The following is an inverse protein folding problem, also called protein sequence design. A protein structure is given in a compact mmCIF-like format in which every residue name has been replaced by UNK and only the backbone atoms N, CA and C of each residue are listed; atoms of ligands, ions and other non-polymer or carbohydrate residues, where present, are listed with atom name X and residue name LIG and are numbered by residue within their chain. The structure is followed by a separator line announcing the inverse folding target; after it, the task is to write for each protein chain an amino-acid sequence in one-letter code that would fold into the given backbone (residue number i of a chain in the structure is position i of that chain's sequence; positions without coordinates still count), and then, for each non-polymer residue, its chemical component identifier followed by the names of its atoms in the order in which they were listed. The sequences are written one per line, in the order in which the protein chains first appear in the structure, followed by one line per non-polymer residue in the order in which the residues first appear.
data_IF_942316467073
#
_entry.id   IF_942316467073
#
_cell.length_a   1.000
_cell.length_b   1.000
_cell.length_c   1.000
_cell.angle_alpha   90.00
_cell.angle_beta   90.00
_cell.angle_gamma   90.00
#
_symmetry.space_group_name_H-M   'P 1'
#
loop_
_entity.id
_entity.type
_entity.pdbx_description
1 polymer ?
#
# COMPACT_ATOMS: atom_id res chain seq x y z
N UNK A 1 -21.53 -25.94 -3.12
CA UNK A 1 -20.41 -25.10 -2.90
C UNK A 1 -19.61 -25.82 -1.66
N UNK A 2 -18.66 -26.07 -1.80
CA UNK A 2 -17.81 -26.97 -0.84
C UNK A 2 -17.74 -25.67 0.35
N UNK A 3 -18.33 -25.73 1.49
CA UNK A 3 -17.99 -24.36 2.70
C UNK A 3 -16.12 -24.79 3.08
N UNK A 4 -15.90 -23.49 3.24
CA UNK A 4 -14.36 -23.08 3.41
C UNK A 4 -14.45 -23.46 5.19
N UNK A 5 -12.50 -24.00 5.18
CA UNK A 5 -12.35 -24.49 6.34
C UNK A 5 -12.38 -22.95 7.17
N UNK A 6 -12.18 -23.10 8.41
CA UNK A 6 -12.02 -21.58 9.27
C UNK A 6 -11.02 -21.06 8.96
N UNK A 7 -9.67 -21.59 9.17
CA UNK A 7 -8.54 -21.09 8.39
C UNK A 7 -8.30 -20.38 7.39
N UNK A 8 -9.04 -21.26 6.36
CA UNK A 8 -9.13 -20.50 4.81
C UNK A 8 -9.61 -19.28 4.49
N UNK A 9 -11.06 -19.43 5.40
CA UNK A 9 -11.73 -17.61 5.91
C UNK A 9 -11.09 -17.09 6.40
N UNK A 10 -10.23 -17.47 7.54
CA UNK A 10 -9.15 -16.25 7.57
C UNK A 10 -8.22 -15.86 7.17
N UNK A 11 -7.45 -16.59 6.10
CA UNK A 11 -7.05 -15.90 5.13
C UNK A 11 -7.35 -15.11 3.98
N UNK A 12 -8.67 -15.67 3.18
CA UNK A 12 -9.04 -14.90 2.73
C UNK A 12 -9.93 -13.62 3.01
N UNK A 13 -10.21 -13.27 4.49
CA UNK A 13 -10.49 -12.20 5.09
C UNK A 13 -9.19 -11.43 5.16
N UNK A 14 -7.72 -11.80 5.34
CA UNK A 14 -6.54 -11.21 5.55
C UNK A 14 -5.93 -10.69 3.71
N UNK A 15 -6.13 -11.45 3.07
CA UNK A 15 -6.24 -11.29 2.04
C UNK A 15 -7.04 -10.06 1.03
N UNK A 16 -8.36 -9.95 0.98
CA UNK A 16 -9.10 -9.63 0.98
C UNK A 16 -8.87 -7.58 1.54
N UNK A 17 -8.61 -7.74 2.53
CA UNK A 17 -8.05 -6.35 3.16
C UNK A 17 -6.66 -5.98 2.89
N UNK A 18 -5.93 -7.55 2.24
CA UNK A 18 -5.15 -6.16 1.25
C UNK A 18 -5.10 -6.00 -0.06
N UNK A 19 -6.02 -6.39 -0.94
CA UNK A 19 -6.45 -5.81 -2.09
C UNK A 19 -7.53 -5.08 -1.95
N UNK A 20 -7.71 -4.53 -1.20
CA UNK A 20 -8.47 -3.63 -0.73
C UNK A 20 -8.13 -2.20 -0.42
N UNK A 21 -7.00 -1.98 0.44
CA UNK A 21 -6.51 -1.29 0.85
C UNK A 21 -5.39 -0.62 -0.35
N UNK A 22 -4.93 -1.89 -1.30
CA UNK A 22 -4.34 -1.58 -2.70
C UNK A 22 -4.89 -0.52 -4.00
N UNK A 23 -6.53 -1.62 -3.52
CA UNK A 23 -7.42 -0.72 -4.53
C UNK A 23 -7.57 0.23 -3.99
N UNK A 24 -7.50 1.03 -2.79
CA UNK A 24 -8.01 2.55 -2.52
C UNK A 24 -6.47 3.14 -2.79
N UNK A 25 -4.97 2.86 -2.40
CA UNK A 25 -4.17 3.53 -2.81
C UNK A 25 -4.48 3.99 -4.43
N UNK A 26 -4.35 3.23 -5.31
CA UNK A 26 -4.51 3.32 -6.76
C UNK A 26 -6.02 4.38 -6.45
N UNK A 27 -7.07 4.37 -6.51
CA UNK A 27 -8.27 5.19 -5.89
C UNK A 27 -7.92 6.69 -5.92
N UNK A 28 -6.88 6.68 -4.43
CA UNK A 28 -6.36 7.90 -4.17
C UNK A 28 -5.51 8.50 -5.32
N UNK A 29 -4.60 7.38 -5.52
CA UNK A 29 -3.62 8.44 -6.86
C UNK A 29 -4.05 9.07 -7.97
N UNK A 30 -5.38 7.99 -8.34
CA UNK A 30 -6.16 8.60 -9.29
C UNK A 30 -7.22 9.96 -8.92
N UNK A 31 -7.26 10.08 -7.94
CA UNK A 31 -8.22 11.14 -6.92
C UNK A 31 -7.80 12.52 -7.12
N UNK A 32 -6.14 12.22 -6.17
CA UNK A 32 -5.21 13.96 -6.34
C UNK A 32 -4.92 13.83 -7.24
N UNK A 33 -4.36 13.24 -8.54
CA UNK A 33 -4.23 13.17 -9.86
C UNK A 33 -5.04 14.36 -10.53
N UNK A 34 -6.36 13.76 -10.93
CA UNK A 34 -7.36 14.14 -11.62
C UNK A 34 -8.14 15.58 -11.14
N UNK A 35 -7.55 15.81 -9.74
CA UNK A 35 -8.51 16.81 -9.41
C UNK A 35 -7.41 17.59 -8.85
N UNK A 36 -5.99 17.35 -8.38
CA UNK A 36 -5.14 18.65 -7.97
C UNK A 36 -4.11 18.74 -8.73
N UNK A 37 -3.75 17.79 -9.80
CA UNK A 37 -3.16 17.62 -11.03
C UNK A 37 -1.95 16.69 -10.78
N UNK A 38 -1.14 17.07 -11.94
CA UNK A 38 0.37 16.01 -11.84
C UNK A 38 0.98 16.68 -10.65
N UNK A 39 1.96 18.12 -10.56
CA UNK A 39 2.53 18.29 -9.51
C UNK A 39 2.37 18.21 -8.01
N UNK A 40 1.29 18.10 -7.26
CA UNK A 40 0.74 17.90 -6.27
C UNK A 40 0.07 16.26 -6.02
N UNK A 41 0.46 15.56 -6.90
CA UNK A 41 0.54 13.80 -7.03
C UNK A 41 2.05 13.92 -6.49
N UNK A 42 2.76 14.28 -7.27
CA UNK A 42 4.26 14.15 -7.66
C UNK A 42 4.90 14.62 -6.00
N UNK A 43 4.39 15.49 -5.16
CA UNK A 43 5.16 15.96 -4.29
C UNK A 43 4.45 15.33 -3.14
N UNK A 44 2.96 14.90 -2.98
CA UNK A 44 2.34 13.96 -2.34
C UNK A 44 3.41 12.64 -2.20
N UNK A 45 3.66 11.82 -3.18
CA UNK A 45 4.24 10.54 -3.39
C UNK A 45 6.13 10.85 -3.01
N UNK A 46 6.52 11.72 -2.98
CA UNK A 46 7.72 11.86 -2.60
C UNK A 46 7.76 12.22 -1.22
N UNK A 47 6.59 12.68 -0.72
CA UNK A 47 6.64 12.50 0.95
C UNK A 47 6.25 11.33 1.37
N UNK A 48 5.31 10.68 1.00
CA UNK A 48 4.88 9.61 1.40
C UNK A 48 6.38 8.90 1.56
N UNK A 49 6.97 8.01 0.08
CA UNK A 49 7.88 7.53 0.12
C UNK A 49 9.15 8.17 1.07
N UNK A 50 9.81 9.21 1.16
CA UNK A 50 10.52 9.79 1.77
C UNK A 50 10.23 9.31 3.80
N UNK A 51 9.31 9.49 4.16
CA UNK A 51 8.31 9.08 5.21
C UNK A 51 8.57 7.46 5.45
N UNK A 52 8.45 6.72 4.35
CA UNK A 52 8.26 5.68 4.60
C UNK A 52 10.01 4.79 4.84
N UNK A 53 11.01 5.93 3.59
CA UNK A 53 12.42 5.48 3.40
C UNK A 53 12.56 5.96 5.29
N UNK A 54 12.55 6.65 5.52
CA UNK A 54 12.80 7.27 6.88
C UNK A 54 12.81 6.43 7.91
N UNK A 55 11.42 5.32 8.11
CA UNK A 55 11.09 5.12 9.33
C UNK A 55 11.58 3.87 8.96
N UNK A 56 11.80 2.96 7.87
CA UNK A 56 12.20 1.76 7.83
C UNK A 56 13.24 1.20 7.12
N UNK A 57 13.87 2.34 6.23
CA UNK A 57 15.14 1.73 4.60
C UNK A 57 16.04 1.03 5.99
N UNK A 58 16.93 2.30 6.41
CA UNK A 58 18.25 1.09 7.78
C UNK A 58 17.80 0.57 8.94
N UNK A 59 16.74 0.06 9.40
CA UNK A 59 15.91 -0.99 9.75
C UNK A 59 15.83 -1.90 9.34
N UNK A 60 15.23 -2.18 8.22
CA UNK A 60 15.22 -3.44 7.38
C UNK A 60 16.19 -3.50 6.97
N UNK A 61 17.30 -3.09 6.28
CA UNK A 61 18.76 -2.90 5.50
C UNK A 61 19.44 -4.08 6.60
N UNK A 62 19.56 -3.52 7.61
CA UNK A 62 20.09 -4.50 8.64
C UNK A 62 19.56 -5.98 8.89
N UNK A 63 18.42 -6.27 8.96
CA UNK A 63 17.67 -7.25 9.30
C UNK A 63 17.87 -7.88 8.09
N UNK A 64 17.44 -7.35 6.77
CA UNK A 64 18.05 -8.13 5.85
C UNK A 64 19.50 -9.14 5.50
N UNK A 65 20.16 -8.24 6.27
CA UNK A 65 21.54 -9.02 6.08
C UNK A 65 23.05 -8.05 4.87
N UNK A 66 22.42 -7.08 4.68
CA UNK A 66 23.31 -6.33 3.37
C UNK A 66 24.12 -5.11 4.01
N UNK A 67 24.49 -5.27 5.41
CA UNK A 67 25.61 -4.38 5.38
C UNK A 67 26.94 -4.43 5.05
N UNK A 68 27.31 -5.85 4.78
CA UNK A 68 28.53 -6.18 4.88
C UNK A 68 28.85 -6.27 3.10
N UNK A 69 27.52 -5.35 2.07
CA UNK A 69 27.60 -5.59 0.57
C UNK A 69 28.11 -4.07 -0.08
N UNK A 70 29.14 -3.86 -0.53
CA UNK A 70 29.00 -2.78 -1.66
C UNK A 70 27.38 -2.05 -1.59
N UNK A 71 27.51 -0.76 -1.07
CA UNK A 71 26.17 -0.38 -1.63
C UNK A 71 25.59 -0.03 -2.25
N UNK A 72 26.01 0.23 -3.94
CA UNK A 72 25.08 0.13 -4.98
C UNK A 72 24.17 -1.24 -5.04
N UNK A 73 24.99 -2.63 -4.94
CA UNK A 73 24.78 -4.12 -4.96
C UNK A 73 23.60 -3.99 -3.78
N UNK A 74 23.88 -3.77 -2.32
CA UNK A 74 23.16 -4.02 -1.60
C UNK A 74 22.00 -2.73 -1.39
N UNK A 75 21.64 -1.96 -1.77
CA UNK A 75 20.66 -1.20 -2.30
C UNK A 75 19.50 -1.71 -3.12
N UNK A 76 20.22 -2.42 -4.23
CA UNK A 76 19.53 -3.37 -5.42
C UNK A 76 18.98 -4.19 -4.57
N UNK A 77 19.45 -5.21 -3.92
CA UNK A 77 19.35 -6.01 -3.38
C UNK A 77 18.40 -6.24 -2.35
N UNK A 78 17.99 -5.28 -1.13
CA UNK A 78 17.07 -4.22 -0.30
C UNK A 78 15.97 -3.87 -1.24
N UNK A 79 15.90 -3.32 -2.53
CA UNK A 79 14.47 -3.43 -2.92
C UNK A 79 14.00 -4.85 -3.81
N UNK A 80 14.84 -5.79 -4.25
CA UNK A 80 13.96 -7.41 -4.17
C UNK A 80 13.65 -8.11 -3.09
N UNK A 81 14.33 -7.85 -1.70
CA UNK A 81 13.99 -8.48 -0.82
C UNK A 81 12.46 -7.75 -0.19
N UNK A 82 12.86 -6.73 -0.21
CA UNK A 82 11.81 -5.43 0.90
C UNK A 82 10.17 -5.44 0.04
N UNK A 83 10.27 -5.44 -1.12
CA UNK A 83 9.14 -5.19 -2.17
C UNK A 83 8.48 -6.95 -2.08
N UNK A 84 9.57 -7.71 -2.20
CA UNK A 84 9.30 -9.41 -2.31
C UNK A 84 8.62 -9.88 -1.23
N UNK A 85 8.61 -9.25 -0.05
CA UNK A 85 7.81 -9.40 1.56
C UNK A 85 6.39 -8.78 1.19
N UNK A 86 5.77 -7.63 0.45
CA UNK A 86 5.18 -7.28 0.03
C UNK A 86 4.23 -7.83 -1.04
N UNK A 87 4.99 -8.73 -1.66
CA UNK A 87 4.29 -9.51 -2.97
C UNK A 87 4.64 -8.58 -4.22
N UNK A 88 5.31 -7.54 -4.13
CA UNK A 88 5.51 -6.65 -5.35
C UNK A 88 7.15 -7.70 -5.79
N UNK A 89 6.94 -7.55 -7.36
CA UNK A 89 8.23 -8.63 -7.81
C UNK A 89 9.13 -7.68 -8.60
N UNK A 90 10.44 -7.83 -7.90
CA UNK A 90 11.57 -6.76 -8.73
C UNK A 90 12.67 -8.14 -9.17
N UNK A 91 13.11 -7.31 -10.07
CA UNK A 91 14.54 -8.52 -10.96
C UNK A 91 15.58 -7.39 -10.65
N UNK A 92 16.71 -8.37 -10.31
CA UNK A 92 18.19 -8.34 -10.09
C UNK A 92 18.91 -8.32 -10.55
N UNK A 93 19.87 -7.69 -11.33
CA UNK A 93 20.93 -7.70 -12.27
C UNK A 93 22.18 -6.90 -11.90
N UNK A 94 23.04 -7.98 -11.21
CA UNK A 94 24.75 -7.45 -11.00
C UNK A 94 25.98 -6.91 -11.88
N UNK A 95 25.88 -5.81 -12.23
CA UNK A 95 26.84 -5.54 -13.11
C UNK A 95 28.48 -5.42 -12.91
N UNK A 96 28.52 -5.20 -11.20
CA UNK A 96 29.76 -5.10 -10.62
C UNK A 96 29.43 -4.54 -9.81
N UNK A 97 30.27 -4.26 -8.05
CA UNK A 97 30.25 -3.76 -6.98
C UNK A 97 29.68 -2.51 -6.84
N UNK A 98 30.04 -1.87 -7.96
CA UNK A 98 29.80 -0.24 -8.16
C UNK A 98 28.40 -0.21 -8.80
N UNK A 99 28.05 -0.99 -9.11
CA UNK A 99 26.56 -0.89 -9.98
C UNK A 99 25.57 -2.07 -10.06
N UNK A 100 24.58 -1.70 -10.23
CA UNK A 100 23.39 -2.84 -10.31
C UNK A 100 22.43 -2.71 -10.17
N UNK A 101 21.40 -3.30 -10.91
CA UNK A 101 20.25 -3.08 -11.57
C UNK A 101 18.80 -3.78 -10.64
N UNK A 102 17.62 -2.84 -10.92
CA UNK A 102 16.27 -3.44 -10.81
C UNK A 102 15.15 -2.88 -11.72
N UNK A 103 15.06 -3.77 -11.69
CA UNK A 103 13.80 -3.95 -13.20
C UNK A 103 12.15 -4.32 -12.39
N UNK A 104 10.99 -3.27 -12.22
CA UNK A 104 10.11 -3.90 -11.65
C UNK A 104 9.48 -3.94 -13.10
N UNK A 105 8.91 -5.59 -12.97
CA UNK A 105 7.88 -5.65 -14.31
C UNK A 105 6.17 -6.06 -14.42
N UNK A 106 5.59 -5.62 -14.90
CA UNK A 106 4.21 -5.72 -15.28
C UNK A 106 3.54 -7.30 -14.67
N UNK A 107 2.42 -7.73 -14.18
CA UNK A 107 1.60 -6.15 -13.53
C UNK A 107 2.15 -5.35 -12.53
N UNK A 108 2.40 -4.62 -12.34
CA UNK A 108 2.56 -3.10 -11.85
C UNK A 108 1.94 -2.84 -10.30
N UNK A 109 2.58 -3.30 -9.27
CA UNK A 109 2.03 -2.66 -8.41
C UNK A 109 1.29 -2.01 -7.96
N UNK A 110 2.19 -0.56 -7.82
CA UNK A 110 2.04 0.81 -7.66
C UNK A 110 0.81 1.63 -8.93
N UNK A 111 0.54 0.63 -9.85
CA UNK A 111 -0.30 1.38 -11.07
C UNK A 111 -0.99 0.32 -11.74
N UNK A 112 -1.38 -0.75 -10.78
CA UNK A 112 -1.94 -1.89 -11.00
C UNK A 112 -3.73 -1.49 -11.83
N UNK A 113 -4.04 -2.74 -12.88
CA UNK A 113 -4.70 -2.31 -14.19
C UNK A 113 -5.37 -1.26 -14.33
N UNK A 114 -6.00 -0.75 -15.30
CA UNK A 114 -6.27 0.68 -15.57
C UNK A 114 -5.75 1.93 -15.05
N UNK A 115 -5.24 1.89 -14.02
CA UNK A 115 -4.52 3.04 -12.78
C UNK A 115 -3.34 3.46 -13.87
N UNK A 116 -2.62 2.93 -14.22
CA UNK A 116 -1.64 3.37 -15.10
C UNK A 116 -1.54 4.09 -16.03
N UNK A 117 -2.91 3.95 -16.86
CA UNK A 117 -2.93 5.01 -17.87
C UNK A 117 -3.27 6.60 -17.42
N UNK A 118 -4.02 6.38 -16.02
CA UNK A 118 -4.52 7.72 -15.72
C UNK A 118 -3.68 8.83 -14.47
N UNK A 119 -2.42 7.53 -13.91
CA UNK A 119 -1.70 8.19 -13.34
C UNK A 119 -0.41 8.84 -13.85
N UNK A 120 -0.15 9.70 -13.36
CA UNK A 120 0.70 11.34 -14.34
C UNK A 120 2.36 10.74 -13.86
N UNK A 121 3.33 10.62 -14.61
CA UNK A 121 4.70 10.47 -14.67
C UNK A 121 5.14 11.04 -13.34
N UNK A 122 4.89 12.27 -12.54
CA UNK A 122 5.40 12.66 -11.92
C UNK A 122 5.06 11.89 -10.28
N UNK A 123 3.75 11.26 -10.12
CA UNK A 123 3.84 10.14 -9.11
C UNK A 123 5.27 9.36 -9.25
N UNK A 124 5.25 8.70 -10.14
CA UNK A 124 6.27 8.16 -10.59
C UNK A 124 7.70 8.45 -9.97
N UNK A 125 8.57 9.37 -10.26
CA UNK A 125 9.53 10.72 -10.48
C UNK A 125 9.45 11.39 -8.94
N UNK A 126 8.34 11.43 -8.05
CA UNK A 126 7.99 11.59 -6.87
C UNK A 126 8.56 10.32 -5.66
N UNK A 127 8.04 9.26 -6.29
CA UNK A 127 9.01 8.11 -5.34
C UNK A 127 10.37 8.14 -5.99
N UNK A 128 10.59 8.24 -6.89
CA UNK A 128 12.27 8.05 -6.97
C UNK A 128 12.76 8.70 -6.51
N UNK A 129 12.19 10.64 -6.47
CA UNK A 129 12.97 11.05 -5.50
C UNK A 129 13.44 11.46 -3.75
N UNK A 130 11.85 10.65 -3.41
CA UNK A 130 11.50 9.95 -2.14
C UNK A 130 12.26 8.88 -1.30
N UNK A 131 12.94 8.05 -2.43
CA UNK A 131 13.21 6.60 -2.06
C UNK A 131 14.82 6.80 -2.60
N UNK A 132 14.56 6.43 -3.80
CA UNK A 132 15.63 5.76 -3.99
C UNK A 132 16.96 7.06 -4.75
N UNK A 133 16.86 7.81 -4.50
CA UNK A 133 17.78 9.32 -4.63
C UNK A 133 18.31 9.42 -3.50
N UNK A 134 17.45 9.08 -2.09
CA UNK A 134 17.70 9.26 -0.61
C UNK A 134 18.51 7.98 0.10
N UNK A 135 18.33 7.10 -0.77
CA UNK A 135 19.67 5.41 -0.47
C UNK A 135 20.94 5.95 0.13
N UNK A 136 21.85 6.90 -0.93
CA UNK A 136 23.47 7.23 -0.60
C UNK A 136 23.43 7.99 0.98
N UNK A 137 22.53 9.07 0.68
CA UNK A 137 22.39 10.16 1.68
C UNK A 137 22.16 9.21 2.97
N UNK A 138 21.49 8.62 3.40
CA UNK A 138 20.96 7.30 4.45
C UNK A 138 22.15 6.62 4.92
N UNK A 139 22.97 5.67 3.89
CA UNK A 139 23.81 5.08 4.29
C UNK A 139 25.47 5.80 4.39
N UNK A 140 24.88 7.00 4.70
CA UNK A 140 26.48 7.81 4.72
C UNK A 140 27.40 7.68 3.30
N UNK A 141 26.89 7.19 2.21
CA UNK A 141 27.70 7.76 1.19
C UNK A 141 26.97 8.38 -0.25
N UNK A 142 27.66 9.58 -0.12
CA UNK A 142 27.35 10.82 -1.26
C UNK A 142 27.56 10.92 -2.28
N UNK A 143 27.98 9.66 -2.59
CA UNK A 143 28.31 8.82 -4.30
C UNK A 143 27.49 7.87 -4.75
N UNK A 144 26.92 7.81 -4.18
CA UNK A 144 25.81 6.69 -4.74
C UNK A 144 24.55 7.19 -4.75
N UNK A 145 24.32 7.22 -6.39
CA UNK A 145 23.15 7.68 -6.85
C UNK A 145 22.04 6.62 -7.49
N UNK A 146 21.21 7.05 -8.23
CA UNK A 146 19.95 6.10 -8.55
C UNK A 146 19.54 6.91 -10.10
N UNK A 147 19.98 5.76 -11.09
CA UNK A 147 19.46 5.99 -12.64
C UNK A 147 18.44 5.47 -13.24
N UNK A 148 17.33 6.28 -13.47
CA UNK A 148 16.12 5.39 -14.24
C UNK A 148 16.53 5.64 -15.62
N UNK A 149 16.22 4.11 -16.04
CA UNK A 149 16.33 3.80 -17.68
C UNK A 149 14.88 3.93 -18.28
N UNK A 150 13.77 3.73 -17.48
CA UNK A 150 12.82 3.29 -17.84
C UNK A 150 11.71 3.17 -17.05
N UNK A 151 10.78 4.56 -17.62
CA UNK A 151 9.79 4.45 -16.44
C UNK A 151 8.30 3.77 -17.32
N UNK A 152 7.32 3.67 -16.24
CA UNK A 152 6.03 3.08 -16.35
C UNK A 152 5.04 3.58 -17.18
N UNK A 153 4.74 5.19 -16.85
CA UNK A 153 3.95 5.79 -17.46
C UNK A 153 4.06 6.62 -18.76
N UNK A 154 5.38 6.32 -19.35
CA UNK A 154 5.70 6.54 -21.02
C UNK A 154 5.55 5.26 -21.67
N UNK A 155 5.15 4.37 -21.57
CA UNK A 155 4.93 2.72 -22.28
C UNK A 155 6.13 2.44 -22.07
N UNK A 156 7.28 2.62 -21.89
CA UNK A 156 8.74 1.86 -21.73
C UNK A 156 8.17 0.19 -21.34
N UNK A 157 9.32 -0.43 -21.09
CA UNK A 157 9.94 -2.04 -20.52
C UNK A 157 9.18 -2.04 -19.00
N UNK A 158 8.30 -1.23 -18.54
CA UNK A 158 8.72 -1.20 -17.09
C UNK A 158 9.48 -0.26 -16.29
N UNK A 159 8.93 0.18 -15.04
CA UNK A 159 10.27 0.53 -14.44
C UNK A 159 11.51 0.17 -13.85
N UNK A 160 12.58 0.36 -14.72
CA UNK A 160 13.80 0.24 -14.68
C UNK A 160 14.88 1.26 -14.78
N UNK A 161 16.16 0.64 -13.40
CA UNK A 161 17.18 1.72 -13.72
C UNK A 161 18.21 1.11 -12.91
N UNK A 162 19.60 1.71 -12.20
CA UNK A 162 20.17 0.91 -11.33
C UNK A 162 20.71 2.13 -10.34
N UNK A 163 21.27 1.54 -9.66
CA UNK A 163 22.16 2.23 -8.49
C UNK A 163 23.65 1.88 -8.66
N UNK A 164 24.51 3.41 -8.53
CA UNK A 164 26.03 3.52 -9.39
C UNK A 164 26.39 4.52 -8.14
N UNK A 165 27.66 3.60 -7.59
CA UNK A 165 28.69 4.18 -6.45
C UNK A 165 29.50 5.10 -7.88
N UNK A 166 29.94 6.40 -7.92
CA UNK A 166 30.48 7.77 -8.59
C UNK A 166 32.15 7.80 -7.93
N UNK A 167 33.23 8.18 -8.57
CA UNK A 167 34.36 8.55 -8.16
C UNK A 167 34.39 9.31 -6.87
N UNK A 168 33.53 10.57 -7.23
CA UNK A 168 33.10 12.08 -7.01
C UNK A 168 31.90 11.87 -5.98
N UNK A 169 31.48 12.99 -4.98
CA UNK A 169 30.30 12.70 -4.42
C UNK A 169 29.15 14.12 -5.39
N UNK A 170 27.83 13.08 -5.00
CA UNK A 170 26.91 13.92 -5.75
C UNK A 170 26.20 14.93 -5.10
N UNK A 171 26.15 15.68 -5.98
CA UNK A 171 24.78 17.23 -5.55
C UNK A 171 23.48 15.98 -5.41
N UNK A 172 22.70 17.02 -4.77
CA UNK A 172 21.32 16.79 -5.03
C UNK A 172 20.24 16.76 -5.92
N UNK A 173 20.72 17.17 -7.00
CA UNK A 173 20.32 17.12 -8.47
C UNK A 173 20.80 16.11 -9.37
N UNK A 174 22.17 15.20 -8.94
CA UNK A 174 23.10 14.06 -9.57
C UNK A 174 22.29 12.85 -9.12
N UNK A 175 21.71 12.85 -7.72
CA UNK A 175 21.42 11.56 -7.13
C UNK A 175 20.52 11.01 -7.85
N UNK A 176 19.68 11.47 -8.41
CA UNK A 176 18.81 10.78 -9.59
C UNK A 176 18.83 11.41 -10.94
N UNK A 177 19.18 10.14 -11.80
CA UNK A 177 19.43 10.47 -13.11
C UNK A 177 18.60 10.25 -14.13
N UNK A 178 18.29 10.56 -15.07
CA UNK A 178 17.39 9.84 -16.05
C UNK A 178 18.33 9.37 -17.49
N UNK A 179 18.46 8.44 -18.21
CA UNK A 179 19.24 7.58 -19.27
C UNK A 179 18.27 6.29 -19.95
N UNK A 180 17.32 6.86 -20.61
CA UNK A 180 16.08 6.02 -21.25
C UNK A 180 16.73 5.05 -22.50
N UNK A 181 18.17 5.56 -22.82
CA UNK A 181 18.88 4.74 -23.59
C UNK A 181 19.81 3.76 -23.61
N UNK A 182 19.83 3.18 -22.03
CA UNK A 182 20.37 2.33 -21.34
C UNK A 182 19.11 1.20 -21.54
N UNK A 183 20.56 -0.10 -21.35
CA UNK A 183 19.53 -1.50 -20.94
C UNK A 183 20.29 -2.17 -20.05
N UNK A 184 19.47 -2.68 -19.21
CA UNK A 184 20.15 -3.52 -18.45
C UNK A 184 20.67 -5.10 -18.93
N UNK A 185 21.73 -5.20 -17.80
CA UNK A 185 22.36 -7.12 -18.29
C UNK A 185 21.07 -8.02 -18.45
N UNK A 186 21.26 -8.93 -19.38
CA UNK A 186 20.69 -10.15 -19.30
C UNK A 186 20.10 -10.87 -17.62
N UNK A 187 18.75 -11.34 -17.70
CA UNK A 187 18.02 -11.40 -16.47
C UNK A 187 18.53 -12.77 -16.32
N UNK A 188 19.76 -13.38 -14.98
CA UNK A 188 19.18 -14.67 -14.39
C UNK A 188 18.50 -14.85 -13.43
N UNK A 189 18.03 -16.21 -13.15
CA UNK A 189 17.34 -16.83 -12.79
C UNK A 189 18.00 -17.15 -11.21
N UNK A 190 19.42 -17.71 -11.23
CA UNK A 190 19.98 -18.44 -9.95
C UNK A 190 20.83 -17.03 -9.09
N UNK A 191 20.63 -15.81 -10.05
CA UNK A 191 21.42 -14.66 -9.47
C UNK A 191 20.10 -13.51 -8.27
N UNK A 192 19.40 -14.00 -8.27
CA UNK A 192 18.11 -13.27 -7.67
C UNK A 192 18.37 -13.62 -6.10
N UNK A 193 18.27 -12.65 -5.20
CA UNK A 193 18.03 -12.44 -4.00
C UNK A 193 16.99 -13.07 -3.57
N UNK A 194 16.97 -13.92 -2.15
CA UNK A 194 16.03 -14.90 -1.93
C UNK A 194 15.88 -14.35 -0.38
N UNK A 195 15.34 -14.31 0.34
CA UNK A 195 14.67 -13.89 1.92
C UNK A 195 15.55 -14.63 2.61
N UNK A 196 16.73 -14.62 3.83
CA UNK A 196 16.68 -15.75 4.56
C UNK A 196 16.21 -17.07 4.74
N UNK A 197 16.47 -17.77 5.22
CA UNK A 197 16.02 -19.25 4.68
C UNK A 197 15.03 -19.18 6.11
N UNK A 198 13.63 -19.28 6.22
CA UNK A 198 13.41 -19.59 7.45
C UNK A 198 11.83 -18.96 7.96
N UNK A 199 10.62 -19.16 8.34
CA UNK A 199 9.58 -18.90 9.17
C UNK A 199 8.50 -17.72 8.23
N UNK A 200 8.76 -18.29 7.09
CA UNK A 200 7.41 -17.31 6.24
C UNK A 200 6.41 -18.43 5.75
N UNK A 201 5.66 -18.64 6.59
CA UNK A 201 4.00 -19.98 6.36
C UNK A 201 3.30 -18.84 5.69
N UNK A 202 1.96 -19.26 5.05
CA UNK A 202 1.18 -18.76 4.14
C UNK A 202 0.55 -17.60 5.27
N UNK A 203 0.23 -18.11 6.31
CA UNK A 203 -0.31 -16.97 7.09
C UNK A 203 0.34 -15.64 7.33
N UNK A 204 1.77 -15.82 7.62
CA UNK A 204 2.79 -14.64 7.56
C UNK A 204 2.85 -14.11 6.52
N UNK A 205 2.95 -14.26 5.55
CA UNK A 205 3.19 -13.83 3.90
C UNK A 205 1.91 -12.94 3.83
N UNK A 206 0.41 -13.64 4.16
CA UNK A 206 -0.58 -12.87 3.81
C UNK A 206 -1.23 -11.94 5.09
N UNK A 207 -0.45 -11.71 6.08
CA UNK A 207 -0.43 -10.76 7.13
C UNK A 207 0.92 -9.70 6.87
N UNK A 208 1.67 -9.93 6.18
CA UNK A 208 2.58 -9.25 5.61
C UNK A 208 2.41 -8.57 4.28
N UNK A 209 1.86 -8.59 3.40
CA UNK A 209 0.96 -8.00 2.41
C UNK A 209 0.12 -7.10 2.50
N UNK A 210 -1.23 -7.38 3.59
CA UNK A 210 -1.88 -7.35 4.23
C UNK A 210 -1.36 -5.70 5.01
N UNK A 211 -0.33 -5.96 5.69
CA UNK A 211 0.46 -4.80 6.68
C UNK A 211 0.93 -3.97 5.60
N UNK A 212 1.37 -4.36 4.77
CA UNK A 212 2.39 -3.84 3.60
C UNK A 212 1.24 -2.49 2.62
N UNK A 213 0.03 -2.95 2.28
CA UNK A 213 -0.91 -2.35 1.60
C UNK A 213 -1.43 -1.13 2.42
N UNK A 214 -2.15 -1.66 3.61
CA UNK A 214 -2.11 -0.81 5.11
C UNK A 214 -1.35 0.38 5.08
N UNK A 215 -0.26 0.34 5.26
CA UNK A 215 0.89 0.92 5.64
C UNK A 215 0.89 2.19 4.45
N UNK A 216 0.88 2.01 3.15
CA UNK A 216 0.60 3.03 2.33
C UNK A 216 -0.73 3.79 2.59
N UNK A 217 -1.67 3.44 3.10
CA UNK A 217 -2.79 4.06 3.26
C UNK A 217 -2.62 5.02 4.48
N UNK A 218 -2.02 4.70 5.17
CA UNK A 218 -1.75 5.26 6.46
C UNK A 218 -0.77 6.22 6.88
N UNK A 219 0.47 5.86 5.79
CA UNK A 219 1.52 7.17 5.42
C UNK A 219 0.79 8.03 4.48
N UNK A 220 0.10 7.69 3.51
CA UNK A 220 -0.21 8.07 2.58
C UNK A 220 -1.33 9.39 2.74
N UNK A 221 -1.98 8.86 3.56
CA UNK A 221 -3.20 10.27 3.78
C UNK A 221 -2.83 11.13 4.82
N UNK A 222 -2.05 10.46 5.86
CA UNK A 222 -0.62 11.51 6.40
C UNK A 222 -0.45 12.80 6.05
N UNK A 223 0.70 11.86 5.31
CA UNK A 223 1.57 12.92 3.85
C UNK A 223 0.38 14.03 2.95
N UNK A 224 -0.43 13.52 2.87
CA UNK A 224 -1.72 13.97 1.62
C UNK A 224 -2.54 15.03 3.39
N UNK A 225 -2.13 15.16 3.88
CA UNK A 225 -2.47 16.07 5.04
C UNK A 225 -1.57 17.25 4.95
N UNK A 226 -0.22 16.92 4.86
CA UNK A 226 0.87 17.57 4.37
C UNK A 226 1.09 18.25 3.36
N UNK A 227 0.46 18.09 2.37
CA UNK A 227 0.40 18.50 0.52
C UNK A 227 -1.02 19.40 0.92
N UNK A 228 -2.40 19.12 0.87
CA UNK A 228 -3.30 19.48 1.01
C UNK A 228 -4.43 20.51 1.97
N UNK A 229 -3.36 20.41 3.15
CA UNK A 229 -4.21 20.53 4.23
C UNK A 229 -5.49 19.45 4.57
N UNK A 230 -6.21 19.48 5.74
CA UNK A 230 -6.86 18.32 6.44
C UNK A 230 -7.95 18.20 5.81
N UNK A 231 -8.88 19.14 5.25
CA UNK A 231 -9.92 19.80 5.31
C UNK A 231 -10.21 18.74 3.85
N UNK A 232 -9.00 18.91 2.68
CA UNK A 232 -9.21 18.53 1.24
C UNK A 232 -8.78 17.47 1.50
N UNK A 233 -7.49 16.64 2.06
CA UNK A 233 -7.85 15.62 2.29
C UNK A 233 -8.65 14.69 2.42
N UNK A 234 -9.37 15.41 3.66
CA UNK A 234 -10.70 14.10 4.37
C UNK A 234 -11.53 14.11 3.16
N UNK A 235 -12.01 15.52 2.58
CA UNK A 235 -12.66 15.06 0.89
C UNK A 235 -12.57 14.45 0.03
N UNK A 236 -11.16 14.17 -0.34
CA UNK A 236 -10.40 13.35 -1.34
C UNK A 236 -10.43 12.15 -0.90
N UNK A 237 -10.02 11.75 0.64
CA UNK A 237 -9.53 10.58 1.29
C UNK A 237 -11.18 9.74 1.24
N UNK A 238 -11.85 10.62 1.63
CA UNK A 238 -13.07 10.28 1.87
C UNK A 238 -13.88 9.62 1.05
N UNK A 239 -14.47 10.37 -0.30
CA UNK A 239 -14.61 9.94 -1.66
C UNK A 239 -14.15 8.82 -2.23
N UNK A 240 -12.65 8.64 -2.22
CA UNK A 240 -11.71 7.53 -3.09
C UNK A 240 -12.37 6.67 -2.02
N UNK A 241 -11.92 6.71 -0.43
CA UNK A 241 -12.41 5.19 0.19
C UNK A 241 -14.06 4.43 -0.02
N UNK A 242 -14.83 5.21 -0.24
CA UNK A 242 -16.08 5.03 -0.85
C UNK A 242 -16.45 4.70 -1.77
N UNK A 243 -16.07 5.00 -2.91
CA UNK A 243 -16.09 4.89 -4.06
C UNK A 243 -15.30 3.53 -4.08
N UNK A 244 -13.86 2.93 -3.53
CA UNK A 244 -13.15 1.93 -3.33
C UNK A 244 -14.21 0.98 -2.97
N UNK A 245 -14.69 1.22 -1.77
CA UNK A 245 -15.69 -0.22 -1.14
C UNK A 245 -16.87 0.04 -2.20
N UNK A 246 -17.15 0.18 -2.46
CA UNK A 246 -18.67 0.78 -3.26
C UNK A 246 -17.87 -0.31 -4.99
N UNK A 247 -17.19 -0.20 -5.13
CA UNK A 247 -16.62 -0.83 -6.55
C UNK A 247 -15.64 -2.43 -6.07
N UNK A 248 -15.69 -2.85 -4.79
CA UNK A 248 -14.70 -4.01 -4.84
C UNK A 248 -15.70 -4.61 -2.98
N UNK A 249 -16.85 -4.37 -3.38
CA UNK A 249 -17.60 -4.81 -2.56
C UNK A 249 -17.82 -6.70 -2.97
N UNK A 250 -18.67 -6.07 -3.70
CA UNK A 250 -18.69 -7.88 -4.36
C UNK A 250 -17.48 -8.75 -4.58
N UNK A 251 -16.26 -8.31 -4.53
CA UNK A 251 -14.86 -9.40 -5.18
C UNK A 251 -14.60 -9.59 -3.70
N UNK A 252 -14.81 -9.03 -2.54
CA UNK A 252 -14.79 -9.20 -1.23
C UNK A 252 -15.50 -10.20 -0.72
N UNK A 253 -17.13 -9.93 -0.77
CA UNK A 253 -17.98 -11.07 -0.19
C UNK A 253 -17.82 -12.46 -1.15
N UNK A 254 -17.48 -12.54 -2.52
CA UNK A 254 -17.42 -13.30 -3.21
C UNK A 254 -16.01 -14.45 -2.56
N UNK A 255 -14.79 -13.65 -2.00
CA UNK A 255 -13.94 -14.34 -1.33
C UNK A 255 -14.16 -14.50 0.03
N UNK A 256 -15.20 -13.93 0.73
CA UNK A 256 -15.51 -14.71 2.18
C UNK A 256 -16.48 -15.81 1.97
N UNK A 257 -17.26 -15.65 1.21
CA UNK A 257 -18.17 -16.53 0.71
C UNK A 257 -19.52 -16.53 1.23
N UNK A 258 -19.69 -15.00 1.71
CA UNK A 258 -20.93 -14.00 2.32
C UNK A 258 -21.94 -13.92 0.76
N UNK A 259 -22.83 -14.03 1.21
CA UNK A 259 -24.43 -13.89 0.07
C UNK A 259 -25.02 -12.58 0.83
N UNK A 260 -25.28 -11.94 0.23
CA UNK A 260 -26.27 -10.47 0.26
C UNK A 260 -27.67 -11.03 1.20
N UNK A 261 -28.06 -10.55 2.16
CA UNK A 261 -28.90 -10.46 3.34
C UNK A 261 -29.36 -9.06 4.13
N UNK A 262 -29.72 -8.39 3.81
CA UNK A 262 -29.51 -7.19 4.91
C UNK A 262 -28.94 -6.99 5.94
N UNK A 263 -28.91 -6.47 7.20
CA UNK A 263 -28.14 -5.46 7.74
C UNK A 263 -27.22 -6.99 8.75
N UNK A 264 -27.88 -7.82 9.38
CA UNK A 264 -27.16 -9.33 9.83
C UNK A 264 -25.88 -9.27 8.76
N UNK A 265 -26.42 -10.07 7.44
CA UNK A 265 -25.21 -10.38 6.39
C UNK A 265 -23.98 -9.40 6.46
N UNK A 266 -24.87 -8.14 6.22
CA UNK A 266 -23.71 -6.97 6.16
C UNK A 266 -22.72 -7.01 7.75
N UNK A 267 -23.23 -6.83 8.54
CA UNK A 267 -22.60 -7.18 10.12
C UNK A 267 -21.85 -8.39 9.71
N UNK A 268 -22.08 -9.40 9.37
CA UNK A 268 -21.52 -10.45 9.39
C UNK A 268 -19.94 -9.90 8.46
N UNK A 269 -20.16 -9.73 7.47
CA UNK A 269 -19.34 -9.59 6.09
C UNK A 269 -18.57 -8.40 6.81
N UNK A 270 -18.77 -7.39 7.43
CA UNK A 270 -18.15 -6.44 8.41
C UNK A 270 -17.08 -6.92 9.30
N UNK A 271 -17.62 -7.72 10.28
CA UNK A 271 -16.98 -8.64 11.26
C UNK A 271 -15.58 -9.39 10.70
N UNK A 272 -16.12 -10.03 9.76
CA UNK A 272 -15.05 -10.89 9.27
C UNK A 272 -13.94 -10.41 8.66
N UNK A 273 -14.26 -9.25 7.63
CA UNK A 273 -12.81 -8.25 7.41
C UNK A 273 -12.46 -7.20 8.59
N UNK A 274 -13.15 -6.85 9.51
CA UNK A 274 -12.56 -6.39 10.82
C UNK A 274 -11.58 -7.83 11.00
N UNK A 275 -11.95 -8.62 11.48
CA UNK A 275 -11.20 -10.48 12.17
C UNK A 275 -9.94 -10.17 10.98
N UNK A 276 -10.11 -10.10 9.94
CA UNK A 276 -9.18 -10.27 8.49
C UNK A 276 -7.96 -9.02 8.73
N UNK A 277 -8.53 -7.64 9.15
CA UNK A 277 -7.69 -7.05 9.83
C UNK A 277 -6.60 -7.19 11.04
N UNK A 278 -6.82 -8.56 11.75
CA UNK A 278 -6.71 -8.35 13.13
C UNK A 278 -6.77 -7.65 14.16
N UNK A 279 -7.96 -7.42 14.32
CA UNK A 279 -8.81 -6.50 15.30
C UNK A 279 -10.24 -7.81 15.82
N UNK A 280 -10.16 -7.48 17.20
CA UNK A 280 -11.71 -8.03 18.04
C UNK A 280 -12.50 -7.52 17.41
N UNK A 281 -13.83 -8.17 17.57
CA UNK A 281 -15.12 -7.94 16.70
C UNK A 281 -16.31 -8.68 17.37
N UNK A 282 -16.88 -8.37 18.32
CA UNK A 282 -18.71 -8.48 18.28
C UNK A 282 -19.75 -8.10 17.63
N UNK A 283 -20.65 -9.01 17.13
CA UNK A 283 -21.85 -8.64 16.53
C UNK A 283 -22.93 -8.98 17.47
N UNK A 284 -24.06 -8.13 17.42
CA UNK A 284 -25.27 -7.73 18.08
C UNK A 284 -26.32 -7.29 17.64
N UNK A 285 -27.83 -8.39 17.14
CA UNK A 285 -29.18 -7.82 16.55
C UNK A 285 -29.48 -6.82 17.61
N UNK A 286 -29.88 -5.86 16.97
CA UNK A 286 -30.79 -4.43 18.00
C UNK A 286 -32.20 -5.21 18.14
N UNK A 287 -33.19 -4.41 18.47
CA UNK A 287 -33.94 -4.44 18.65
C UNK A 287 -34.49 -3.50 17.69
N UNK A 288 -35.91 -3.79 16.48
CA UNK A 288 -36.25 -3.02 15.45
C UNK A 288 -35.13 -3.25 14.31
N UNK A 289 -35.04 -4.14 14.02
CA UNK A 289 -34.02 -4.82 12.96
C UNK A 289 -33.12 -4.57 12.26
N UNK A 290 -32.12 -3.47 13.29
CA UNK A 290 -31.17 -2.94 12.72
C UNK A 290 -29.74 -4.13 13.35
N UNK A 291 -28.70 -4.16 13.19
CA UNK A 291 -27.02 -4.97 13.29
C UNK A 291 -26.23 -3.79 13.88
N UNK A 292 -25.45 -4.59 14.88
CA UNK A 292 -24.03 -3.94 15.55
C UNK A 292 -22.76 -4.78 15.81
N UNK A 293 -22.16 -3.82 14.96
CA UNK A 293 -20.89 -4.49 15.46
C UNK A 293 -19.86 -3.72 16.33
N UNK A 294 -19.31 -4.17 17.24
CA UNK A 294 -18.28 -3.24 18.23
C UNK A 294 -17.07 -4.33 17.37
N UNK A 295 -15.69 -3.11 17.09
CA UNK A 295 -14.81 -3.61 17.08
C UNK A 295 -13.81 -2.90 17.86
N UNK A 296 -12.79 -3.33 18.20
CA UNK A 296 -11.48 -3.39 19.24
C UNK A 296 -10.40 -3.30 18.52
N UNK A 297 -9.17 -2.95 19.13
CA UNK A 297 -7.88 -2.84 18.78
C UNK A 297 -7.14 -1.91 17.23
N UNK A 298 -8.17 -1.70 16.36
CA UNK A 298 -8.45 -0.41 15.47
C UNK A 298 -6.55 -0.64 14.99
N UNK A 299 -6.58 -1.74 13.73
CA UNK A 299 -5.13 -1.80 13.34
C UNK A 299 -4.66 -0.79 12.73
N UNK A 300 -5.57 -0.11 11.69
CA UNK A 300 -5.23 0.76 10.89
C UNK A 300 -5.13 1.93 11.34
N UNK A 301 -5.13 2.27 12.89
CA UNK A 301 -4.48 3.51 13.63
C UNK A 301 -4.05 3.21 14.45
N UNK A 302 -3.37 1.84 14.55
CA UNK A 302 -2.58 1.24 15.60
C UNK A 302 -1.01 2.33 15.93
N UNK A 303 -0.87 3.20 17.28
CA UNK A 303 0.15 3.71 17.60
C UNK A 303 0.53 5.20 16.07
N UNK A 304 -0.71 5.49 15.68
CA UNK A 304 -1.43 7.09 15.32
C UNK A 304 -2.01 7.93 16.50
N UNK A 305 -1.50 9.43 16.53
CA UNK A 305 -2.32 10.34 17.14
C UNK A 305 -2.49 11.68 16.50
N UNK A 306 -3.49 12.28 17.51
CA UNK A 306 -3.76 14.12 16.73
C UNK A 306 -4.48 13.85 15.38
N UNK A 307 -4.21 14.96 14.79
CA UNK A 307 -4.98 14.38 13.47
C UNK A 307 -5.05 13.91 12.04
N UNK A 308 -3.53 12.93 12.28
CA UNK A 308 -3.03 11.78 11.57
C UNK A 308 -3.84 10.41 11.67
N UNK A 309 -4.08 10.35 12.80
CA UNK A 309 -5.38 9.38 13.39
C UNK A 309 -6.86 9.77 13.03
N UNK A 310 -6.96 10.71 13.35
CA UNK A 310 -8.41 11.03 12.71
C UNK A 310 -8.88 10.72 11.34
N UNK A 311 -7.51 11.60 10.77
CA UNK A 311 -8.22 11.63 9.30
C UNK A 311 -8.16 10.30 8.86
N UNK A 312 -6.93 9.61 8.95
CA UNK A 312 -6.77 8.04 8.38
C UNK A 312 -8.09 7.54 9.24
N UNK A 313 -8.48 7.37 10.04
CA UNK A 313 -9.84 6.33 10.73
C UNK A 313 -11.17 7.11 9.72
N UNK A 314 -11.03 8.18 9.57
CA UNK A 314 -12.91 8.84 9.37
C UNK A 314 -13.00 8.25 7.49
N UNK A 315 -11.68 8.61 7.22
CA UNK A 315 -11.31 7.93 5.60
C UNK A 315 -11.25 6.58 5.42
N UNK A 316 -11.08 5.76 6.62
CA UNK A 316 -11.21 4.55 6.72
C UNK A 316 -12.38 3.90 6.76
N UNK A 317 -13.33 4.23 7.86
CA UNK A 317 -14.32 4.21 7.74
C UNK A 317 -15.36 4.27 6.46
N UNK A 318 -15.44 5.01 6.24
CA UNK A 318 -16.10 5.71 4.50
C UNK A 318 -15.58 4.71 3.45
N UNK A 319 -14.76 3.97 3.88
CA UNK A 319 -14.60 2.70 2.75
C UNK A 319 -15.24 1.74 3.17
N UNK A 320 -15.63 1.26 4.50
CA UNK A 320 -16.64 0.42 4.46
C UNK A 320 -18.15 0.96 4.34
N UNK A 321 -18.69 1.93 4.63
CA UNK A 321 -19.51 2.85 4.46
C UNK A 321 -19.93 2.43 2.70
N UNK A 322 -18.91 2.66 2.14
CA UNK A 322 -19.34 2.28 0.79
C UNK A 322 -19.49 0.98 0.56
N UNK A 323 -18.43 0.05 0.84
CA UNK A 323 -18.57 -1.48 1.01
C UNK A 323 -19.93 -1.80 0.96
N UNK A 324 -20.37 -1.52 2.01
CA UNK A 324 -21.65 -1.84 2.70
C UNK A 324 -23.06 -1.14 1.81
N UNK A 325 -23.10 -0.30 1.51
CA UNK A 325 -24.42 0.15 0.45
C UNK A 325 -23.81 -0.51 -1.05
N UNK A 326 -23.16 -0.87 -1.72
CA UNK A 326 -23.04 -1.37 -2.38
C UNK A 326 -23.76 -2.61 -2.84
N UNK A 327 -24.46 -3.37 -1.29
CA UNK A 327 -25.08 -4.36 -1.24
C UNK A 327 -26.57 -3.93 -2.10
N UNK A 328 -27.88 -5.36 -2.70
CA UNK A 328 -28.56 -4.90 -3.00
C UNK A 328 -29.61 -4.05 -2.29
N UNK A 329 -29.89 -4.43 -0.93
CA UNK A 329 -30.63 -4.01 0.05
C UNK A 329 -30.32 -2.59 0.36
N UNK A 330 -30.52 -1.43 0.04
CA UNK A 330 -30.27 -0.28 0.57
C UNK A 330 -30.09 -0.42 2.15
N UNK A 331 -29.44 0.44 2.55
CA UNK A 331 -28.58 -0.16 4.13
C UNK A 331 -28.32 1.55 4.69
N UNK A 332 -28.41 1.92 5.70
CA UNK A 332 -27.48 3.04 6.37
C UNK A 332 -26.37 2.40 7.01
N UNK A 333 -25.36 2.62 6.94
CA UNK A 333 -24.39 2.59 8.34
C UNK A 333 -23.80 3.64 8.92
N UNK A 334 -24.29 3.47 10.28
CA UNK A 334 -23.52 4.66 11.54
C UNK A 334 -22.47 4.25 11.95
N UNK A 335 -21.66 4.91 12.55
CA UNK A 335 -20.04 4.59 13.16
C UNK A 335 -19.77 5.56 14.13
N UNK A 336 -19.84 5.30 15.33
CA UNK A 336 -19.25 5.61 16.68
C UNK A 336 -18.18 5.36 17.09
N UNK A 337 -17.27 6.60 17.51
CA UNK A 337 -16.01 6.16 18.23
C UNK A 337 -16.38 5.94 19.36
N UNK A 338 -16.17 4.85 20.37
CA UNK A 338 -16.24 4.59 21.58
C UNK A 338 -14.58 4.69 22.53
N UNK A 339 -14.56 4.64 23.59
CA UNK A 339 -13.31 4.63 24.32
C UNK A 339 -12.37 3.49 23.94
N UNK A 340 -12.84 2.69 23.82
CA UNK A 340 -11.73 1.10 23.36
C UNK A 340 -12.33 0.55 21.98
N UNK A 341 -13.08 1.37 21.09
CA UNK A 341 -13.21 1.02 19.15
C UNK A 341 -14.14 1.83 18.68
N UNK A 342 -14.31 1.02 17.72
CA UNK A 342 -15.60 1.81 16.72
C UNK A 342 -17.08 0.53 17.59
N UNK A 343 -18.05 1.68 17.27
CA UNK A 343 -19.31 0.79 17.62
C UNK A 343 -20.22 1.12 15.86
N UNK A 344 -20.31 0.56 14.49
CA UNK A 344 -21.20 0.05 13.82
C UNK A 344 -22.27 -0.11 13.74
N UNK A 345 -23.38 0.66 13.27
CA UNK A 345 -24.79 0.06 13.60
C UNK A 345 -25.21 0.13 11.91
N UNK A 346 -26.23 -1.17 11.30
CA UNK A 346 -26.44 -1.37 10.27
C UNK A 346 -27.96 -1.64 9.97
N UNK A 347 -28.11 -1.01 9.61
CA UNK A 347 -30.13 -0.78 9.37
C UNK A 347 -30.65 -0.97 8.11
N UNK A 348 -31.68 -1.29 7.65
CA UNK A 348 -32.12 -1.45 6.20
C UNK A 348 -32.92 -0.06 6.22
N UNK A 349 -32.78 0.77 5.20
CA UNK A 349 -33.41 1.65 4.65
C UNK A 349 -34.92 1.66 4.42
N UNK A 350 -35.89 2.29 4.92
CA UNK A 350 -37.23 1.82 4.52
C UNK A 350 -37.73 2.41 2.51
#
# INVERSE_FOLDING_TARGET
MVAKSRDDAALAAIGAQADLHHQYLLGLELMVATREGPAVVGDWMFRLFRRQHEAKFLSSFRKLGLDALPHAVACARYHVLSNGMGGVAVEYMEESDTKAWVRFRYPRWMYDGPAICGVPVEASRGFLRGWYAQNGVSLGNPRLGFVCVSEDMTGQFGLCGYFREYDDALAEDERLQFRPDERPPAYDPTQQPRPPEGTWDEARLAKANRNYAMDYIRNGLSELVGVLGEARTLELGKLAARLTGLQQFRHMAAALGVEEGGPEAAAGFLAAMMAGMGDDVSVAVQDGGGTSVHQTGLRIVRGMDGTERDVVLACWCDLWRGAIQASRDFMSVDVAQVPDGLDWVIRREA
#
